data_IF_557109017614
#
_entry.id   IF_557109017614
#
_cell.length_a   1.000
_cell.length_b   1.000
_cell.length_c   1.000
_cell.angle_alpha   90.00
_cell.angle_beta   90.00
_cell.angle_gamma   90.00
#
_symmetry.space_group_name_H-M   'P 1'
#
loop_
_entity.id
_entity.type
_entity.pdbx_description
1 polymer ?
#
# COMPACT_ATOMS: atom_id res chain seq x y z
N UNK A 1 -17.72 27.75 -8.25
CA UNK A 1 -17.28 26.96 -6.45
C UNK A 1 -16.25 25.77 -6.57
N UNK A 2 -16.80 24.94 -7.50
CA UNK A 2 -15.64 23.61 -7.48
C UNK A 2 -14.39 23.61 -8.00
N UNK A 3 -14.08 24.80 -8.96
CA UNK A 3 -12.62 25.34 -9.30
C UNK A 3 -11.70 25.18 -7.75
N UNK A 4 -12.62 26.11 -7.05
CA UNK A 4 -12.16 26.35 -5.83
C UNK A 4 -11.79 25.34 -4.80
N UNK A 5 -12.58 24.56 -4.89
CA UNK A 5 -12.48 23.19 -4.02
C UNK A 5 -11.48 22.01 -4.37
N UNK A 6 -11.43 22.30 -5.66
CA UNK A 6 -10.39 21.24 -6.27
C UNK A 6 -8.94 21.92 -6.25
N UNK A 7 -8.70 23.23 -6.07
CA UNK A 7 -7.37 23.87 -5.74
C UNK A 7 -7.03 23.70 -4.45
N UNK A 8 -7.95 23.79 -3.82
CA UNK A 8 -7.49 23.81 -1.78
C UNK A 8 -7.09 22.26 -1.86
N UNK A 9 -7.97 21.25 -2.25
CA UNK A 9 -7.29 19.72 -1.86
C UNK A 9 -6.12 19.53 -2.87
N UNK A 10 -6.42 19.94 -3.49
CA UNK A 10 -4.53 20.28 -4.65
C UNK A 10 -3.47 20.29 -4.08
N UNK A 11 -3.75 21.91 -3.14
CA UNK A 11 -2.61 22.09 -2.13
C UNK A 11 -2.77 21.20 -0.80
N UNK A 12 -3.43 21.17 0.02
CA UNK A 12 -4.07 20.25 0.69
C UNK A 12 -2.76 18.66 0.57
N UNK A 13 -3.19 17.67 -0.50
CA UNK A 13 -2.58 16.98 -0.85
C UNK A 13 -0.90 16.97 -0.92
N UNK A 14 -0.78 18.41 -1.66
CA UNK A 14 1.02 18.58 -1.61
C UNK A 14 1.25 18.70 -0.83
N UNK A 15 0.90 19.35 0.25
CA UNK A 15 1.47 19.54 2.11
C UNK A 15 1.57 18.48 2.64
N UNK A 16 0.68 17.57 2.48
CA UNK A 16 0.13 16.01 2.78
C UNK A 16 1.76 14.84 2.66
N UNK A 17 1.79 15.08 0.88
CA UNK A 17 2.96 15.04 0.64
C UNK A 17 4.00 14.98 1.18
N UNK A 18 4.21 16.41 1.29
CA UNK A 18 5.60 16.51 1.85
C UNK A 18 5.74 15.96 3.62
N UNK A 19 4.59 15.66 4.27
CA UNK A 19 5.05 15.48 5.58
C UNK A 19 5.33 14.21 5.35
N UNK A 20 4.84 13.34 4.63
CA UNK A 20 5.05 11.65 4.36
C UNK A 20 6.07 11.67 3.95
N UNK A 21 7.10 12.57 2.93
CA UNK A 21 8.41 12.65 2.54
C UNK A 21 9.15 12.65 3.40
N UNK A 22 8.76 13.41 4.60
CA UNK A 22 9.76 13.61 5.71
C UNK A 22 9.51 12.67 6.67
N UNK A 23 8.99 11.98 6.87
CA UNK A 23 9.04 10.51 7.48
C UNK A 23 10.36 9.44 7.44
N UNK A 24 10.67 8.34 8.39
CA UNK A 24 11.38 7.78 8.57
C UNK A 24 12.83 8.37 8.73
N UNK A 25 13.17 9.31 9.31
CA UNK A 25 14.26 10.19 9.91
C UNK A 25 14.41 10.51 11.35
N UNK A 26 14.04 10.75 12.24
CA UNK A 26 13.23 10.85 12.77
C UNK A 26 11.87 10.50 13.73
N UNK A 27 12.35 9.56 15.50
CA UNK A 27 10.88 8.96 15.62
C UNK A 27 9.99 10.02 16.39
N UNK A 28 10.96 11.03 16.37
CA UNK A 28 9.80 12.23 17.17
C UNK A 28 8.59 12.78 15.81
N UNK A 29 9.76 12.87 15.70
CA UNK A 29 9.04 13.90 14.42
C UNK A 29 8.10 13.11 13.36
N UNK A 30 8.55 12.05 13.39
CA UNK A 30 7.60 10.58 12.23
C UNK A 30 6.41 10.47 13.45
N UNK A 31 6.43 10.60 14.92
CA UNK A 31 5.20 10.82 15.58
C UNK A 31 3.93 11.89 15.61
N UNK A 32 4.99 12.99 15.66
CA UNK A 32 4.14 14.05 15.68
C UNK A 32 3.77 14.41 14.19
N UNK A 33 4.05 13.96 12.78
CA UNK A 33 3.40 14.17 11.49
C UNK A 33 2.37 12.86 11.39
N UNK A 34 2.62 11.39 12.31
CA UNK A 34 1.51 10.61 11.87
C UNK A 34 0.15 10.58 13.43
N UNK A 35 0.82 11.56 14.11
CA UNK A 35 -0.60 12.26 15.02
C UNK A 35 -1.54 13.22 14.37
N UNK A 36 -0.17 13.78 13.69
CA UNK A 36 -1.09 15.07 12.69
C UNK A 36 -2.27 14.45 11.53
N UNK A 37 -1.63 13.86 10.68
CA UNK A 37 -2.33 13.16 9.57
C UNK A 37 -3.09 12.08 10.13
N UNK A 38 -3.53 11.63 11.12
CA UNK A 38 -4.20 10.82 11.71
C UNK A 38 -5.41 11.41 12.16
N UNK A 39 -5.25 12.83 12.89
CA UNK A 39 -6.43 13.50 12.96
C UNK A 39 -7.12 14.14 12.06
N UNK A 40 -6.13 14.41 11.21
CA UNK A 40 -6.57 15.58 9.90
C UNK A 40 -7.36 14.74 8.90
N UNK A 41 -6.83 13.01 8.97
CA UNK A 41 -7.70 12.26 8.20
C UNK A 41 -9.40 11.47 8.35
N UNK A 42 -9.45 12.19 9.58
CA UNK A 42 -10.94 11.43 10.48
C UNK A 42 -11.60 12.98 9.93
N UNK A 43 -11.17 14.42 9.80
CA UNK A 43 -11.98 15.56 9.81
C UNK A 43 -11.63 15.20 7.76
N UNK A 44 -10.97 14.76 7.31
CA UNK A 44 -10.81 14.85 6.06
C UNK A 44 -10.45 13.54 4.68
N UNK A 45 -11.64 12.86 4.93
CA UNK A 45 -11.21 10.99 4.76
C UNK A 45 -11.20 11.73 3.06
N UNK A 46 -11.54 12.50 2.04
CA UNK A 46 -11.42 12.64 0.85
C UNK A 46 -10.41 12.81 0.42
N UNK A 47 -9.27 13.02 1.31
CA UNK A 47 -7.86 13.91 1.36
C UNK A 47 -6.87 12.23 0.88
N UNK A 48 -7.48 11.02 1.94
CA UNK A 48 -6.39 10.11 2.10
C UNK A 48 -6.85 9.55 0.65
N UNK A 49 -8.03 9.11 0.55
CA UNK A 49 -8.31 9.03 -0.93
C UNK A 49 -7.45 9.68 -2.24
N UNK A 50 -7.60 10.50 -2.24
CA UNK A 50 -6.49 11.67 -3.18
C UNK A 50 -5.14 11.02 -3.30
N UNK A 51 -4.35 11.21 -1.82
CA UNK A 51 -3.00 11.12 -1.65
C UNK A 51 -2.19 9.50 -2.16
N UNK A 52 -3.56 8.52 -1.57
CA UNK A 52 -3.00 7.60 -1.79
C UNK A 52 -3.23 7.04 -3.07
N UNK A 53 -4.08 7.61 -3.74
CA UNK A 53 -4.59 7.25 -5.43
C UNK A 53 -2.73 8.48 -6.26
N UNK A 54 -2.78 8.88 -5.68
CA UNK A 54 -1.27 9.60 -6.14
C UNK A 54 -0.64 8.61 -5.81
N UNK A 55 0.35 8.40 -4.86
CA UNK A 55 0.81 7.54 -4.04
C UNK A 55 2.20 7.82 -3.92
N UNK A 56 3.04 7.35 -2.65
CA UNK A 56 3.81 7.57 -2.39
C UNK A 56 5.44 6.66 -2.06
N UNK A 57 6.43 6.88 -0.97
CA UNK A 57 7.57 5.93 -1.29
C UNK A 57 6.79 5.05 -0.91
N UNK A 58 7.28 3.55 -1.52
CA UNK A 58 6.34 2.23 -0.30
C UNK A 58 7.16 2.11 0.48
N UNK A 59 8.57 2.97 0.59
CA UNK A 59 9.00 2.36 1.59
C UNK A 59 8.73 3.01 2.66
N UNK A 60 7.70 4.02 2.65
CA UNK A 60 7.23 4.65 4.22
C UNK A 60 5.98 4.51 4.51
N UNK A 61 5.62 2.91 3.73
CA UNK A 61 3.88 2.27 4.07
C UNK A 61 4.26 1.45 5.22
N UNK A 62 5.29 1.54 5.63
CA UNK A 62 5.71 0.46 7.12
C UNK A 62 4.96 1.31 8.01
N UNK A 63 5.89 2.86 8.15
CA UNK A 63 5.54 3.91 8.71
C UNK A 63 4.17 3.90 8.86
N UNK A 64 3.49 4.50 7.95
CA UNK A 64 2.06 4.74 7.70
C UNK A 64 1.37 4.37 7.94
N UNK A 65 1.41 2.91 7.66
CA UNK A 65 0.02 1.86 7.95
C UNK A 65 0.21 1.42 9.72
N UNK A 66 1.82 1.50 10.26
CA UNK A 66 2.30 1.10 11.77
C UNK A 66 1.52 2.86 12.35
N UNK A 67 1.96 3.38 12.26
CA UNK A 67 1.34 4.67 12.99
C UNK A 67 -0.09 5.29 12.87
N UNK A 68 -0.70 5.64 11.46
CA UNK A 68 -1.52 6.58 11.30
C UNK A 68 -2.83 5.22 11.53
N UNK A 69 -2.98 5.20 12.23
CA UNK A 69 -4.62 4.51 12.88
C UNK A 69 -5.82 4.46 11.45
N UNK A 70 -6.06 5.60 11.15
CA UNK A 70 -7.09 6.01 9.72
C UNK A 70 -6.94 5.31 8.77
N UNK A 71 -5.61 5.02 8.72
CA UNK A 71 -5.17 4.63 7.59
C UNK A 71 -6.17 2.98 6.89
N UNK A 72 -6.64 2.28 8.07
CA UNK A 72 -7.33 1.39 8.28
C UNK A 72 -8.68 1.28 6.48
N UNK A 73 -9.26 3.07 6.99
CA UNK A 73 -10.17 2.99 5.60
C UNK A 73 -9.63 3.08 4.41
N UNK A 74 -8.53 2.88 3.74
CA UNK A 74 -8.15 3.20 2.61
C UNK A 74 -8.50 1.83 2.44
N UNK A 75 -8.84 0.10 2.90
CA UNK A 75 -9.63 -0.80 2.30
C UNK A 75 -10.66 -0.50 1.46
N UNK A 76 -11.27 0.59 1.11
CA UNK A 76 -12.80 0.91 0.90
C UNK A 76 -12.32 1.34 -0.90
N UNK A 77 -11.26 1.59 -1.11
CA UNK A 77 -10.74 2.13 -2.23
C UNK A 77 -9.33 1.28 -3.21
N UNK A 78 -8.75 0.32 -2.47
CA UNK A 78 -7.75 -0.51 -2.83
C UNK A 78 -8.37 -0.92 -3.62
N UNK A 79 -9.52 -1.82 -3.83
CA UNK A 79 -9.83 -2.06 -5.10
C UNK A 79 -10.17 -1.59 -6.69
N UNK A 80 -10.55 -0.71 -5.82
CA UNK A 80 -10.61 0.67 -7.39
C UNK A 80 -8.82 0.81 -7.79
N UNK A 81 -8.54 0.95 -7.04
CA UNK A 81 -7.07 1.13 -7.41
C UNK A 81 -6.12 0.00 -7.73
N UNK A 82 -6.83 -0.64 -7.87
CA UNK A 82 -6.20 -2.28 -7.82
C UNK A 82 -6.47 -1.99 -9.83
N UNK A 83 -8.11 -2.13 -9.97
CA UNK A 83 -8.37 -2.09 -11.13
C UNK A 83 -8.37 -1.06 -12.20
N UNK A 84 -8.49 -0.03 -11.86
CA UNK A 84 -9.04 1.12 -12.80
C UNK A 84 -7.50 2.17 -12.21
N UNK A 85 -6.27 1.53 -11.56
CA UNK A 85 -5.09 2.65 -11.59
C UNK A 85 -4.02 2.14 -12.68
N UNK A 86 -2.94 3.27 -12.94
CA UNK A 86 -1.91 2.75 -13.75
C UNK A 86 -0.98 2.07 -13.22
N UNK A 87 0.19 1.23 -14.13
CA UNK A 87 0.60 0.39 -13.43
C UNK A 87 1.30 0.47 -11.70
N UNK A 88 2.13 2.16 -11.71
CA UNK A 88 2.61 2.68 -10.38
C UNK A 88 1.22 2.23 -9.37
N UNK A 89 0.40 3.05 -9.87
CA UNK A 89 -0.82 3.33 -8.46
C UNK A 89 -1.06 1.66 -8.27
N UNK A 90 -1.13 0.57 -9.60
CA UNK A 90 -1.53 -0.69 -8.99
C UNK A 90 -0.63 -1.63 -8.05
N UNK A 91 0.51 -1.14 -8.01
CA UNK A 91 1.45 -1.89 -7.55
C UNK A 91 1.51 -1.18 -5.81
N UNK A 92 1.66 0.30 -5.70
CA UNK A 92 1.16 0.68 -4.62
C UNK A 92 0.02 -0.07 -3.93
N UNK A 93 -1.18 0.06 -4.62
CA UNK A 93 -2.13 -0.60 -4.03
C UNK A 93 -2.10 -1.84 -3.61
N UNK A 94 -1.61 -2.91 -4.25
CA UNK A 94 -1.32 -3.86 -3.31
C UNK A 94 -0.05 -4.57 -2.19
N UNK A 95 0.97 -3.46 -2.62
CA UNK A 95 1.62 -3.06 -0.96
C UNK A 95 0.58 -2.84 -0.31
N UNK A 96 -0.04 -1.67 -0.11
CA UNK A 96 -0.73 -1.32 0.86
C UNK A 96 -1.96 -1.90 1.25
N UNK A 97 -3.05 -2.70 0.42
CA UNK A 97 -3.26 -4.03 1.07
C UNK A 97 -2.22 -5.05 1.82
N UNK A 98 -1.04 -5.65 1.44
CA UNK A 98 -0.36 -6.43 2.22
C UNK A 98 -0.42 -5.70 3.74
N UNK A 99 0.36 -4.32 4.06
CA UNK A 99 0.59 -3.59 5.16
C UNK A 99 -0.89 -4.00 5.99
N UNK A 100 -1.85 -3.06 5.37
CA UNK A 100 -3.00 -3.12 6.23
C UNK A 100 -3.38 -4.48 6.50
N UNK A 101 -3.84 -5.60 5.60
CA UNK A 101 -4.08 -6.53 6.20
C UNK A 101 -2.58 -7.55 7.63
N UNK A 102 -1.47 -6.97 7.08
CA UNK A 102 -0.41 -7.60 8.47
C UNK A 102 -1.03 -6.74 9.32
N UNK A 103 -1.13 -5.70 9.26
CA UNK A 103 -1.48 -5.45 10.24
C UNK A 103 -3.22 -5.56 11.35
N UNK A 104 -4.08 -5.34 10.72
CA UNK A 104 -5.62 -5.21 10.43
C UNK A 104 -5.80 -6.35 9.95
N UNK A 105 -5.59 -8.00 10.86
CA UNK A 105 -6.19 -9.20 9.66
C UNK A 105 -7.47 -9.37 10.40
N UNK A 106 -8.58 -8.60 9.46
CA UNK A 106 -9.82 -8.90 8.65
C UNK A 106 -10.71 -10.24 8.01
N UNK A 107 -11.51 -10.46 7.83
CA UNK A 107 -12.28 -11.04 7.21
C UNK A 107 -12.29 -10.07 5.99
N UNK A 108 -12.78 -9.18 5.80
CA UNK A 108 -13.23 -8.11 4.43
C UNK A 108 -11.53 -7.84 3.85
N UNK A 109 -10.39 -7.95 4.51
CA UNK A 109 -9.39 -7.67 3.98
C UNK A 109 -9.01 -8.99 3.39
N UNK A 110 -9.25 -9.93 4.36
CA UNK A 110 -8.84 -11.48 3.27
C UNK A 110 -9.57 -11.42 1.81
N UNK A 111 -10.93 -10.99 1.60
CA UNK A 111 -11.25 -11.03 0.34
C UNK A 111 -10.49 -9.91 -0.70
N UNK A 112 -10.40 -8.73 -0.05
CA UNK A 112 -9.44 -8.08 -0.79
C UNK A 112 -8.13 -8.52 -1.35
N UNK A 113 -7.57 -9.21 -0.26
CA UNK A 113 -6.08 -9.77 -0.72
C UNK A 113 -6.45 -11.11 -1.76
N UNK A 114 -7.77 -11.91 -1.58
CA UNK A 114 -7.80 -12.67 -2.71
C UNK A 114 -8.04 -12.28 -4.13
N UNK A 115 -9.31 -11.23 -3.84
CA UNK A 115 -9.01 -10.41 -5.16
C UNK A 115 -7.84 -9.54 -6.08
N UNK A 116 -6.68 -9.36 -5.16
CA UNK A 116 -5.99 -8.80 -5.99
C UNK A 116 -4.78 -9.77 -6.26
N UNK A 117 -4.57 -11.22 -5.86
CA UNK A 117 -4.13 -12.50 -6.21
C UNK A 117 -4.95 -12.54 -7.47
N UNK A 118 -5.63 -13.07 -7.31
CA UNK A 118 -6.98 -12.46 -9.21
C UNK A 118 -5.99 -11.80 -9.85
N UNK A 119 -6.47 -10.65 -9.53
CA UNK A 119 -5.80 -9.63 -10.40
C UNK A 119 -4.32 -9.34 -11.24
N UNK A 120 -3.14 -10.02 -10.19
CA UNK A 120 -1.77 -10.23 -10.07
C UNK A 120 -2.02 -11.77 -11.32
N UNK A 121 -2.61 -12.95 -11.07
CA UNK A 121 -2.98 -13.86 -12.04
C UNK A 121 -3.79 -13.65 -13.21
N UNK A 122 -4.46 -12.76 -13.61
CA UNK A 122 -4.96 -11.89 -14.97
C UNK A 122 -4.03 -11.22 -15.26
N UNK A 123 -3.32 -10.40 -15.04
CA UNK A 123 -1.92 -9.42 -15.51
C UNK A 123 -0.61 -9.75 -15.27
N UNK A 124 0.28 -11.11 -15.55
CA UNK A 124 1.34 -11.28 -15.21
C UNK A 124 2.32 -10.80 -15.69
N UNK A 125 2.24 -10.13 -17.09
CA UNK A 125 2.89 -9.17 -17.66
C UNK A 125 3.29 -7.92 -17.20
N UNK A 126 2.13 -7.35 -16.32
CA UNK A 126 2.43 -6.10 -15.49
C UNK A 126 3.61 -6.33 -14.80
N UNK A 127 3.63 -7.50 -14.15
CA UNK A 127 4.34 -7.29 -12.81
C UNK A 127 5.84 -8.42 -12.99
N UNK A 128 5.98 -8.64 -14.13
CA UNK A 128 7.21 -9.46 -14.46
C UNK A 128 8.32 -8.43 -14.36
N UNK A 129 8.38 -7.80 -13.73
CA UNK A 129 9.72 -6.93 -13.24
C UNK A 129 9.75 -6.67 -11.80
N UNK A 130 8.25 -6.56 -10.95
CA UNK A 130 8.20 -6.03 -9.90
C UNK A 130 9.37 -7.19 -8.90
N UNK A 131 10.42 -6.65 -8.40
CA UNK A 131 11.01 -6.98 -7.68
C UNK A 131 10.51 -6.95 -6.16
N UNK A 132 9.46 -6.14 -6.25
CA UNK A 132 9.05 -6.07 -4.35
C UNK A 132 7.39 -7.01 -4.41
N UNK A 133 7.22 -7.43 -5.72
CA UNK A 133 6.29 -8.30 -5.55
C UNK A 133 5.98 -9.69 -4.69
N UNK A 134 7.58 -10.33 -4.78
CA UNK A 134 7.78 -11.19 -3.54
C UNK A 134 7.64 -11.01 -2.18
N UNK A 135 7.94 -9.55 -1.78
CA UNK A 135 7.45 -9.17 -0.27
C UNK A 135 6.28 -8.71 -0.25
N UNK A 136 5.72 -8.42 -1.42
CA UNK A 136 3.52 -8.31 -1.21
C UNK A 136 3.30 -9.55 -1.03
N UNK A 137 3.63 -10.65 -1.94
CA UNK A 137 3.02 -11.93 -1.76
C UNK A 137 3.12 -13.08 -0.22
N UNK A 138 4.90 -12.20 0.28
CA UNK A 138 4.64 -12.80 1.53
C UNK A 138 4.09 -12.27 2.61
N UNK A 139 3.98 -10.25 2.41
CA UNK A 139 3.16 -9.78 3.60
C UNK A 139 1.55 -10.66 3.48
N UNK A 140 0.86 -10.97 2.82
CA UNK A 140 -0.06 -11.98 2.07
C UNK A 140 -0.36 -12.98 3.11
N UNK A 141 0.67 -13.83 2.46
CA UNK A 141 0.77 -14.83 2.99
C UNK A 141 1.07 -15.17 5.17
N UNK A 142 1.96 -14.18 5.34
CA UNK A 142 2.47 -13.71 6.70
C UNK A 142 0.72 -13.18 7.27
N UNK A 143 -0.30 -11.92 6.84
CA UNK A 143 -1.28 -11.90 7.41
C UNK A 143 -2.10 -12.79 7.54
N UNK A 144 -2.06 -13.94 6.48
CA UNK A 144 -3.57 -14.53 6.19
C UNK A 144 -2.85 -16.25 5.34
N UNK A 145 -2.41 -16.84 6.85
CA UNK A 145 -1.93 -18.64 6.12
C UNK A 145 -2.16 -19.13 5.39
N UNK A 146 -3.60 -18.96 5.21
CA UNK A 146 -4.44 -19.86 4.30
C UNK A 146 -4.18 -19.75 2.51
N UNK A 147 -4.02 -18.57 2.33
CA UNK A 147 -3.64 -18.15 1.12
C UNK A 147 -2.04 -18.54 0.66
N UNK A 148 -1.24 -19.30 1.45
CA UNK A 148 0.04 -20.15 1.11
C UNK A 148 -0.07 -20.87 -0.04
N UNK A 149 -1.51 -21.61 -0.56
CA UNK A 149 -1.29 -22.47 -1.19
C UNK A 149 -1.54 -21.78 -2.87
N UNK A 150 -2.28 -20.70 -2.57
CA UNK A 150 -2.72 -19.84 -3.83
C UNK A 150 -1.46 -19.03 -4.03
N UNK A 151 -0.71 -18.68 -3.25
CA UNK A 151 0.42 -17.47 -3.64
C UNK A 151 1.78 -18.30 -4.19
N UNK A 152 1.91 -19.96 -3.18
CA UNK A 152 2.92 -20.85 -4.27
C UNK A 152 2.00 -21.09 -5.81
N UNK A 153 1.29 -21.16 -6.10
CA UNK A 153 0.76 -21.59 -7.51
C UNK A 153 0.96 -20.17 -8.08
N UNK A 154 0.15 -19.29 -7.89
CA UNK A 154 0.86 -18.04 -8.55
C UNK A 154 2.37 -17.79 -8.89
N UNK A 155 3.33 -18.11 -7.97
CA UNK A 155 4.88 -17.61 -7.91
C UNK A 155 5.43 -18.78 -9.25
N UNK A 156 4.66 -20.08 -8.87
CA UNK A 156 4.98 -21.10 -10.37
C UNK A 156 4.70 -20.62 -11.75
N UNK A 157 3.94 -19.54 -11.87
CA UNK A 157 3.57 -19.14 -13.13
C UNK A 157 4.11 -17.69 -13.57
N UNK A 158 5.09 -17.42 -12.73
CA UNK A 158 6.66 -16.72 -13.18
C UNK A 158 7.41 -17.42 -13.53
N UNK A 159 8.61 -17.13 -14.49
CA UNK A 159 9.43 -16.96 -15.14
C UNK A 159 10.75 -17.65 -13.89
N UNK A 160 11.31 -19.16 -14.24
CA UNK A 160 12.70 -19.51 -13.00
C UNK A 160 13.38 -18.26 -12.65
N UNK A 161 13.57 -18.15 -11.29
CA UNK A 161 14.22 -17.23 -11.24
C UNK A 161 13.89 -15.52 -10.56
N UNK A 162 12.72 -15.66 -10.98
CA UNK A 162 11.85 -14.06 -10.67
C UNK A 162 12.37 -13.78 -9.54
N UNK A 163 11.53 -14.85 -8.64
CA UNK A 163 11.75 -14.44 -7.07
C UNK A 163 12.79 -15.36 -6.40
N UNK A 164 13.72 -15.32 -6.39
CA UNK A 164 14.93 -15.94 -6.54
C UNK A 164 16.04 -14.90 -5.65
N UNK A 165 15.19 -13.73 -5.40
CA UNK A 165 16.22 -12.55 -4.78
C UNK A 165 15.91 -12.50 -3.09
N UNK A 166 16.68 -12.70 -1.80
CA UNK A 166 16.71 -13.11 -0.88
C UNK A 166 16.68 -11.75 -0.46
N UNK A 167 15.87 -12.08 1.15
CA UNK A 167 14.71 -10.54 1.72
C UNK A 167 15.75 -9.86 2.21
N UNK A 168 16.85 -10.43 2.68
CA UNK A 168 18.11 -9.80 3.41
C UNK A 168 18.59 -8.10 3.14
N UNK A 169 18.10 -7.83 1.51
CA UNK A 169 18.61 -6.80 1.23
C UNK A 169 17.87 -5.23 1.30
N UNK A 170 16.72 -5.70 1.96
CA UNK A 170 15.42 -4.39 1.83
C UNK A 170 15.41 -4.04 3.02
N UNK A 171 16.09 -4.47 4.46
CA UNK A 171 16.02 -4.68 5.89
C UNK A 171 16.87 -3.44 6.23
N UNK A 172 17.94 -2.84 5.52
CA UNK A 172 18.41 -1.36 5.81
C UNK A 172 18.12 -0.23 5.26
N UNK A 173 16.59 0.13 6.15
CA UNK A 173 16.72 1.31 6.93
C UNK A 173 16.40 0.51 8.34
N UNK A 174 16.70 1.09 9.05
CA UNK A 174 16.71 1.12 10.81
C UNK A 174 16.32 2.43 10.87
#
# INVERSE_FOLDING_TARGET
>A
MEYRNSFILTMQSACVQKLIDNLGHNEEVDNAICEFLHSYWIENFMLIKLVHTQGYSKKLLSITVNKIGSLICTWDFILDLVQNGTSKQQRFALQLAGHLSYKYPTQRLLEILRSCIQFIEDNLNLFSEDLSLDYTLDLYVKAFPTLNGRVKKLKRKFPKNFFSFDMHSLQLVR
#
